data_IF_581548015931
#
_entry.id   IF_581548015931
#
_cell.length_a   1.000
_cell.length_b   1.000
_cell.length_c   1.000
_cell.angle_alpha   90.00
_cell.angle_beta   90.00
_cell.angle_gamma   90.00
#
_symmetry.space_group_name_H-M   'P 1'
#
loop_
_entity.id
_entity.type
_entity.pdbx_description
1 polymer ?
#
# COMPACT_ATOMS: atom_id res chain seq x y z
N UNK A 1 0.97 4.88 5.67
CA UNK A 1 0.16 3.26 6.88
C UNK A 1 1.08 2.13 6.72
N UNK A 2 2.04 2.31 7.50
CA UNK A 2 2.76 0.68 6.93
C UNK A 2 2.00 -0.13 8.23
N UNK A 3 1.57 -1.43 8.06
CA UNK A 3 0.72 -2.41 8.34
C UNK A 3 1.85 -3.12 8.98
N UNK A 4 2.09 -3.23 10.62
CA UNK A 4 3.32 -3.90 11.36
C UNK A 4 2.72 -5.24 11.58
N UNK A 5 2.22 -5.86 10.65
CA UNK A 5 1.81 -7.66 11.00
C UNK A 5 0.79 -7.82 12.14
N UNK A 6 0.32 -6.77 13.30
CA UNK A 6 -0.20 -7.09 14.30
C UNK A 6 -1.28 -7.53 13.75
N UNK A 7 -1.82 -9.00 14.99
CA UNK A 7 -3.15 -9.69 14.34
C UNK A 7 -4.44 -9.51 15.93
N UNK A 8 -5.55 -9.04 15.40
CA UNK A 8 -6.61 -9.16 16.16
C UNK A 8 -7.36 -9.77 16.11
N UNK A 9 -7.34 -10.83 17.58
CA UNK A 9 -9.00 -12.03 17.53
C UNK A 9 -10.10 -11.63 17.35
N UNK A 10 -10.68 -10.06 17.58
CA UNK A 10 -11.95 -9.40 16.94
C UNK A 10 -12.12 -8.34 16.67
N UNK A 11 -13.25 -7.74 16.08
CA UNK A 11 -13.29 -6.16 15.62
C UNK A 11 -13.91 -5.17 16.51
N UNK A 12 -12.88 -4.68 16.60
CA UNK A 12 -13.13 -3.46 17.93
C UNK A 12 -13.32 -2.14 17.00
N UNK A 13 -13.71 -1.12 17.91
CA UNK A 13 -13.46 -0.15 17.79
C UNK A 13 -12.43 0.98 18.60
N UNK A 14 -11.90 1.87 17.95
CA UNK A 14 -10.40 2.55 18.76
C UNK A 14 -11.19 3.50 19.29
N UNK A 15 -11.28 3.53 20.41
CA UNK A 15 -12.14 4.70 21.12
C UNK A 15 -11.54 6.07 21.12
N UNK A 16 -9.79 6.48 20.74
CA UNK A 16 -9.81 7.47 20.66
C UNK A 16 -10.10 8.17 19.12
N UNK A 17 -10.27 7.36 18.02
CA UNK A 17 -9.94 7.95 16.73
C UNK A 17 -11.72 7.31 16.25
N UNK A 18 -12.21 6.44 16.89
CA UNK A 18 -13.18 5.66 16.21
C UNK A 18 -13.43 4.93 14.82
N UNK A 19 -12.08 4.51 14.84
CA UNK A 19 -11.82 3.96 13.70
C UNK A 19 -12.40 2.11 13.68
N UNK A 20 -13.43 1.38 13.12
CA UNK A 20 -12.73 0.04 12.97
C UNK A 20 -11.94 -0.50 12.85
N UNK A 21 -11.73 -1.30 13.79
CA UNK A 21 -10.11 -2.19 13.69
C UNK A 21 -11.00 -4.08 13.65
N UNK A 22 -10.87 -3.79 13.03
CA UNK A 22 -10.85 -5.49 11.89
C UNK A 22 -10.02 -6.64 12.61
N UNK A 23 -11.13 -7.58 13.29
CA UNK A 23 -10.50 -9.15 12.95
C UNK A 23 -9.36 -9.14 12.14
N UNK A 24 -7.69 -9.52 12.58
CA UNK A 24 -7.23 -9.94 11.68
C UNK A 24 -6.10 -11.32 12.45
N UNK A 25 -6.56 -12.47 12.08
CA UNK A 25 -5.69 -13.86 12.19
C UNK A 25 -4.59 -14.24 11.49
N UNK A 26 -4.18 -12.94 10.88
CA UNK A 26 -2.81 -13.38 9.67
C UNK A 26 -2.17 -12.19 9.52
N UNK A 27 -1.04 -12.12 10.17
CA UNK A 27 -0.21 -10.88 9.57
C UNK A 27 -0.16 -10.61 8.25
N UNK A 28 -0.29 -11.53 7.04
CA UNK A 28 -0.14 -11.16 5.91
C UNK A 28 -1.68 -10.77 5.36
N UNK A 29 -2.31 -11.10 6.04
CA UNK A 29 -4.00 -11.19 5.46
C UNK A 29 -4.49 -9.56 4.95
N UNK A 30 -3.62 -8.44 4.68
CA UNK A 30 -3.71 -7.70 4.00
C UNK A 30 -2.78 -6.88 3.41
N UNK A 31 -1.24 -7.47 3.51
CA UNK A 31 -0.07 -7.67 2.78
C UNK A 31 -0.09 -8.76 1.68
N UNK A 32 1.10 -8.59 0.73
CA UNK A 32 1.48 -9.07 -0.31
C UNK A 32 1.02 -10.60 -0.24
N UNK A 33 -0.21 -10.80 -1.24
CA UNK A 33 -0.91 -11.86 -1.35
C UNK A 33 -0.16 -13.26 -3.10
N UNK A 34 0.97 -13.89 -2.48
CA UNK A 34 1.75 -14.43 -3.56
C UNK A 34 0.83 -14.72 -4.79
N UNK A 35 -0.18 -15.88 -4.44
CA UNK A 35 -1.24 -15.95 -5.72
C UNK A 35 -1.79 -14.70 -6.40
N UNK A 36 -2.35 -13.78 -6.17
CA UNK A 36 -2.98 -13.14 -6.38
C UNK A 36 -1.68 -11.91 -7.45
N UNK A 37 -0.53 -11.59 -6.59
CA UNK A 37 0.43 -11.18 -7.16
C UNK A 37 0.95 -11.65 -8.89
N UNK A 38 0.89 -13.03 -8.31
CA UNK A 38 1.64 -14.09 -9.54
C UNK A 38 0.29 -14.01 -10.52
N UNK A 39 -0.67 -14.40 -9.97
CA UNK A 39 -1.55 -13.95 -11.47
C UNK A 39 -1.93 -12.58 -11.86
N UNK A 40 -2.15 -11.73 -11.26
CA UNK A 40 -1.71 -9.89 -11.32
C UNK A 40 -0.88 -9.10 -11.94
N UNK A 41 0.31 -9.82 -11.71
CA UNK A 41 2.08 -9.35 -12.13
C UNK A 41 1.73 -8.10 -11.14
N UNK A 42 1.55 -7.80 -10.54
CA UNK A 42 1.39 -6.53 -9.69
C UNK A 42 1.08 -6.15 -8.25
N UNK A 43 1.34 -5.16 -7.67
CA UNK A 43 1.09 -5.04 -5.92
C UNK A 43 -0.24 -5.02 -5.85
N UNK A 44 -0.58 -5.77 -4.54
CA UNK A 44 -1.89 -5.15 -4.39
C UNK A 44 -1.84 -5.24 -2.63
N UNK A 45 -3.26 -4.36 -2.87
CA UNK A 45 -3.16 -3.84 -1.04
C UNK A 45 -4.42 -3.73 -1.13
N UNK A 46 -5.48 -4.35 -0.20
CA UNK A 46 -7.04 -4.43 0.02
C UNK A 46 -7.28 -3.63 1.18
N UNK A 47 -8.02 -2.86 1.42
CA UNK A 47 -8.72 -1.93 2.86
C UNK A 47 -9.96 -1.31 2.58
N UNK A 48 -10.63 -2.30 4.05
CA UNK A 48 -11.76 -1.67 4.04
C UNK A 48 -11.89 -0.17 4.06
N UNK A 49 -12.86 0.60 3.63
CA UNK A 49 -13.14 1.98 3.58
C UNK A 49 -14.37 2.42 4.06
N UNK A 50 -14.32 2.78 5.57
CA UNK A 50 -15.50 2.97 6.77
C UNK A 50 -15.77 4.28 6.63
N UNK A 51 -15.32 5.33 6.23
CA UNK A 51 -15.74 6.98 6.66
C UNK A 51 -15.19 7.42 4.97
N UNK A 52 -15.71 8.86 4.92
CA UNK A 52 -15.75 9.90 3.96
C UNK A 52 -14.29 10.18 4.11
N UNK A 53 -13.72 10.24 5.23
CA UNK A 53 -12.56 10.64 5.46
C UNK A 53 -11.46 9.47 4.90
N UNK A 54 -11.85 8.10 5.19
CA UNK A 54 -10.83 7.77 4.56
C UNK A 54 -10.34 7.38 2.86
N UNK A 55 -12.26 7.50 2.77
CA UNK A 55 -12.00 7.54 0.93
C UNK A 55 -11.70 8.50 0.14
N UNK A 56 -11.94 9.82 1.26
CA UNK A 56 -11.15 11.24 0.47
C UNK A 56 -9.42 10.57 0.39
N UNK A 57 -9.17 10.55 1.12
CA UNK A 57 -7.44 9.84 1.57
C UNK A 57 -7.31 8.76 0.90
N UNK A 58 -7.97 7.82 0.20
CA UNK A 58 -7.83 6.62 -0.69
C UNK A 58 -7.72 7.73 -2.12
N UNK A 59 -8.80 8.33 -2.74
CA UNK A 59 -8.42 9.12 -3.92
C UNK A 59 -7.61 9.74 -3.62
N UNK A 60 -6.83 10.34 -3.24
CA UNK A 60 -5.51 11.35 -3.06
C UNK A 60 -4.86 10.20 -3.58
N UNK A 61 -4.93 9.36 -2.53
CA UNK A 61 -3.52 8.53 -3.12
C UNK A 61 -3.61 7.89 -4.43
N UNK A 62 -4.75 7.23 -4.78
CA UNK A 62 -5.15 6.60 -5.61
C UNK A 62 -4.50 7.78 -7.18
N UNK A 63 -4.95 9.29 -6.69
CA UNK A 63 -5.01 9.72 -8.12
C UNK A 63 -2.96 10.29 -8.37
N UNK A 64 -2.52 10.53 -6.80
CA UNK A 64 -1.04 10.63 -6.79
C UNK A 64 -0.29 9.79 -7.07
N UNK A 65 -0.22 8.29 -7.24
CA UNK A 65 -0.07 7.38 -7.57
C UNK A 65 -0.07 6.77 -9.06
N UNK A 66 -1.55 7.45 -9.91
CA UNK A 66 -1.83 7.23 -11.35
C UNK A 66 -1.01 8.48 -11.91
N UNK A 67 -0.41 9.82 -11.34
CA UNK A 67 0.23 11.20 -11.89
C UNK A 67 1.09 11.04 -11.51
N UNK A 68 1.58 10.34 -11.21
CA UNK A 68 3.06 10.03 -10.72
C UNK A 68 4.35 10.18 -11.82
N UNK A 69 4.92 11.41 -12.00
CA UNK A 69 5.39 11.25 -13.21
C UNK A 69 6.85 9.89 -13.09
N UNK A 70 6.95 9.03 -14.57
CA UNK A 70 7.34 8.11 -15.08
C UNK A 70 8.97 8.56 -14.40
N UNK A 71 10.02 7.86 -13.67
CA UNK A 71 11.05 8.34 -13.82
C UNK A 71 11.92 8.25 -14.97
N UNK A 72 12.55 9.45 -14.95
CA UNK A 72 12.98 10.01 -16.70
C UNK A 72 14.95 8.71 -16.77
N UNK A 73 13.82 7.86 -17.91
CA UNK A 73 15.05 6.49 -17.24
C UNK A 73 15.88 6.86 -18.29
N UNK A 74 16.06 8.24 -19.31
CA UNK A 74 17.32 8.36 -19.57
C UNK A 74 18.46 9.12 -18.59
N UNK A 75 18.14 9.69 -17.70
CA UNK A 75 18.51 10.70 -16.45
C UNK A 75 19.17 9.39 -15.01
N UNK A 76 18.28 8.49 -15.27
CA UNK A 76 18.56 7.36 -14.52
C UNK A 76 19.92 6.34 -15.04
N UNK A 77 19.55 5.71 -16.54
CA UNK A 77 20.95 4.87 -17.06
C UNK A 77 22.04 5.89 -17.47
N UNK A 78 22.07 7.32 -17.31
CA UNK A 78 23.03 8.50 -17.52
C UNK A 78 23.84 8.08 -16.35
N UNK A 79 23.04 7.95 -14.91
CA UNK A 79 23.68 8.04 -13.62
C UNK A 79 24.27 6.55 -13.13
N UNK A 80 23.58 5.54 -13.80
CA UNK A 80 24.14 4.69 -13.96
C UNK A 80 25.26 3.95 -14.15
N UNK A 81 25.58 4.57 -15.43
CA UNK A 81 26.78 4.84 -16.50
C UNK A 81 28.16 5.55 -16.05
N UNK A 82 27.91 6.50 -15.30
CA UNK A 82 29.16 7.40 -14.72
C UNK A 82 29.45 6.52 -13.35
N UNK A 83 28.86 4.97 -12.79
CA UNK A 83 28.92 4.27 -11.89
C UNK A 83 29.33 3.33 -12.42
N UNK A 84 28.97 2.60 -13.46
CA UNK A 84 29.92 1.51 -14.16
C UNK A 84 31.20 1.67 -14.55
N UNK A 85 31.51 2.89 -15.32
CA UNK A 85 32.85 3.43 -15.96
C UNK A 85 33.34 3.92 -14.71
N UNK A 86 33.79 3.34 -13.23
CA UNK A 86 34.71 3.89 -12.47
C UNK A 86 35.29 2.52 -12.45
#
# INVERSE_FOLDING_TARGET
>A
LRMNGETRPETTIHAPSGSLQYRRLHPLINQHNSTITMLMRCNNDVKFIGSGQAAKALSYYITDYMTKDALPTDEAFAALGKLVER
#
